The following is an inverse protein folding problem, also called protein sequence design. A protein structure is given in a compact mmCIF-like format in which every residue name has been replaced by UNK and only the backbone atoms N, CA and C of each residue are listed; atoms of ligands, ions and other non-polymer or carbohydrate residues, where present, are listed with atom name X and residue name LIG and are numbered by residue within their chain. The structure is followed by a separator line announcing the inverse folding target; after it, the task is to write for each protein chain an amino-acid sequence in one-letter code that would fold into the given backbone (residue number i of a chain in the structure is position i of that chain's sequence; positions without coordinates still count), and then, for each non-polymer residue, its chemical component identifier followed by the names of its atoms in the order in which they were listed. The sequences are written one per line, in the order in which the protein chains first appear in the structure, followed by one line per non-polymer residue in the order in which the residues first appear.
data_IF_320765366384
#
_entry.id   IF_320765366384
#
_cell.length_a   1.000
_cell.length_b   1.000
_cell.length_c   1.000
_cell.angle_alpha   90.00
_cell.angle_beta   90.00
_cell.angle_gamma   90.00
#
_symmetry.space_group_name_H-M   'P 1'
#
loop_
_entity.id
_entity.type
_entity.pdbx_description
1 polymer ?
#
# COMPACT_ATOMS: atom_id res chain seq x y z
N UNK A 1 3.54 1.20 -6.62
CA UNK A 1 2.76 2.63 -6.64
C UNK A 1 3.90 3.35 -6.85
N UNK A 2 3.43 5.03 -7.85
CA UNK A 2 4.61 5.71 -8.19
C UNK A 2 3.50 7.14 -8.35
N UNK A 3 4.42 8.27 -7.88
CA UNK A 3 4.11 9.19 -8.14
C UNK A 3 5.25 9.97 -8.74
N UNK A 4 5.22 10.88 -9.63
CA UNK A 4 6.17 11.55 -9.87
C UNK A 4 6.65 12.60 -8.30
N UNK A 5 7.98 12.71 -9.06
CA UNK A 5 8.68 13.48 -7.83
C UNK A 5 8.17 14.94 -7.70
N UNK A 6 7.55 15.69 -8.55
CA UNK A 6 7.02 16.89 -9.07
C UNK A 6 5.65 16.98 -7.94
N UNK A 7 5.27 15.72 -7.89
CA UNK A 7 3.81 16.02 -7.21
C UNK A 7 3.81 15.24 -6.06
N UNK A 8 4.82 14.90 -5.79
CA UNK A 8 4.88 14.38 -4.45
C UNK A 8 4.37 15.66 -3.39
N UNK A 9 3.71 14.63 -1.86
CA UNK A 9 3.10 15.23 -1.10
C UNK A 9 1.66 16.35 -0.73
N UNK A 10 1.28 16.15 -2.78
CA UNK A 10 0.39 17.24 -2.25
C UNK A 10 -1.07 15.82 -2.76
N UNK A 11 -0.87 14.78 -1.92
CA UNK A 11 -2.62 13.91 -1.67
C UNK A 11 -2.28 13.38 -2.66
N UNK A 12 -1.92 13.11 -3.78
CA UNK A 12 -2.14 12.27 -4.92
C UNK A 12 -2.13 10.99 -4.79
N UNK A 13 -0.98 10.34 -4.03
CA UNK A 13 -0.73 8.87 -3.17
C UNK A 13 -1.79 8.21 -2.74
N UNK A 14 -2.63 9.36 -1.94
CA UNK A 14 -3.80 8.98 -1.20
C UNK A 14 -5.23 9.02 -1.70
N UNK A 15 -5.24 9.78 -2.96
CA UNK A 15 -6.19 9.99 -4.16
C UNK A 15 -6.01 7.93 -4.74
N UNK A 16 -5.12 8.30 -5.45
CA UNK A 16 -4.88 7.23 -6.24
C UNK A 16 -5.46 5.69 -5.32
N UNK A 17 -4.59 5.28 -4.06
CA UNK A 17 -5.20 4.48 -3.26
C UNK A 17 -6.56 4.09 -2.90
N UNK A 18 -6.99 5.15 -2.63
CA UNK A 18 -8.66 5.45 -1.95
C UNK A 18 -9.75 4.99 -3.27
N UNK A 19 -9.21 5.38 -4.94
CA UNK A 19 -10.02 4.88 -5.84
C UNK A 19 -9.80 3.23 -6.33
N UNK A 20 -8.08 2.87 -6.04
CA UNK A 20 -8.01 1.62 -5.92
C UNK A 20 -8.42 0.79 -4.74
N UNK A 21 -8.68 0.91 -3.71
CA UNK A 21 -9.65 0.50 -2.17
C UNK A 21 -10.99 0.55 -3.28
N UNK A 22 -11.53 1.27 -3.39
CA UNK A 22 -12.92 1.35 -4.07
C UNK A 22 -13.38 0.49 -5.28
N UNK A 23 -12.65 0.75 -5.96
CA UNK A 23 -12.79 -0.45 -7.29
C UNK A 23 -12.78 -2.01 -7.09
N UNK A 24 -11.67 -2.07 -6.02
CA UNK A 24 -11.53 -4.04 -5.31
C UNK A 24 -12.69 -4.11 -4.44
N UNK A 25 -12.91 -3.26 -3.57
CA UNK A 25 -14.15 -3.51 -3.00
C UNK A 25 -15.41 -3.93 -4.15
N UNK A 26 -15.61 -3.39 -4.73
CA UNK A 26 -16.88 -3.28 -5.25
C UNK A 26 -16.68 -4.93 -6.53
N UNK A 27 -15.25 -4.89 -6.96
CA UNK A 27 -14.90 -6.49 -7.36
C UNK A 27 -15.09 -7.49 -6.60
N UNK A 28 -15.52 -7.15 -5.28
CA UNK A 28 -15.21 -8.85 -4.56
C UNK A 28 -13.92 -8.89 -3.54
N UNK A 29 -13.09 -7.94 -3.86
CA UNK A 29 -11.85 -8.42 -3.64
C UNK A 29 -11.99 -8.04 -1.75
N UNK A 30 -11.29 -8.95 -0.78
CA UNK A 30 -11.04 -8.77 0.45
C UNK A 30 -9.57 -7.70 1.02
N UNK A 31 -8.22 -8.15 0.34
CA UNK A 31 -7.43 -8.12 0.90
C UNK A 31 -6.14 -7.58 -0.55
N UNK A 32 -5.40 -6.43 -0.30
CA UNK A 32 -4.22 -5.83 -0.81
C UNK A 32 -3.13 -6.39 -0.80
N UNK A 33 -2.13 -6.92 -0.97
CA UNK A 33 -0.74 -7.29 -0.40
C UNK A 33 0.13 -6.87 -1.66
N UNK A 34 1.41 -5.94 -0.76
CA UNK A 34 2.31 -5.11 -1.64
C UNK A 34 3.72 -4.98 -0.88
N UNK A 35 4.82 -5.12 -1.48
CA UNK A 35 6.19 -5.02 -0.88
C UNK A 35 6.46 -3.36 -0.95
N UNK A 36 6.34 -2.59 0.35
CA UNK A 36 6.81 -1.17 0.07
C UNK A 36 8.60 -1.26 0.23
N UNK A 37 9.19 -0.34 -0.31
CA UNK A 37 10.01 0.82 -0.25
C UNK A 37 9.81 0.89 1.19
N UNK A 38 11.43 1.58 1.44
CA UNK A 38 11.69 2.37 2.27
C UNK A 38 10.93 3.69 2.62
N UNK A 39 11.32 4.62 1.74
CA UNK A 39 10.06 5.60 1.48
C UNK A 39 8.72 5.70 1.39
N UNK A 40 7.95 4.58 1.06
CA UNK A 40 6.57 4.24 1.07
C UNK A 40 6.00 3.58 2.38
N UNK A 41 7.34 3.22 3.06
CA UNK A 41 6.26 2.23 4.44
C UNK A 41 5.82 3.30 5.25
N UNK A 42 6.36 4.62 5.90
CA UNK A 42 5.12 5.42 6.75
C UNK A 42 3.92 5.71 5.77
N UNK A 43 4.41 6.01 4.65
CA UNK A 43 2.98 6.23 3.72
C UNK A 43 1.96 5.08 3.64
N UNK A 44 2.39 4.19 3.82
CA UNK A 44 1.66 3.09 3.88
C UNK A 44 1.04 2.64 5.36
N UNK A 45 1.78 2.69 5.89
CA UNK A 45 1.33 2.50 7.46
C UNK A 45 0.42 3.24 7.99
N UNK A 46 0.54 5.12 7.30
CA UNK A 46 -0.40 5.66 7.61
C UNK A 46 -1.83 5.54 7.04
N UNK A 47 -1.66 5.11 5.89
CA UNK A 47 -3.21 4.44 5.16
C UNK A 47 -3.72 3.53 5.78
N UNK A 48 -3.19 2.45 6.46
CA UNK A 48 -3.44 1.45 7.43
C UNK A 48 -3.28 -0.03 6.93
N UNK A 49 -2.31 0.26 6.61
CA UNK A 49 -1.33 -1.65 6.07
C UNK A 49 -0.70 -1.71 7.07
N UNK A 50 -1.14 -3.14 7.56
CA UNK A 50 0.35 -3.83 8.66
C UNK A 50 1.51 -4.58 7.58
N UNK A 51 2.20 -4.70 8.52
CA UNK A 51 3.56 -5.19 8.10
C UNK A 51 3.17 -6.43 8.07
N UNK A 52 3.72 -7.91 7.49
CA UNK A 52 3.87 -8.94 7.17
C UNK A 52 4.50 -9.63 7.96
N UNK A 53 4.86 -10.45 8.81
CA UNK A 53 6.47 -10.52 9.69
C UNK A 53 7.11 -11.83 9.37
N UNK A 54 6.19 -12.11 8.35
CA UNK A 54 6.58 -13.59 7.49
C UNK A 54 7.15 -14.07 6.17
N UNK A 55 7.48 -12.79 5.38
CA UNK A 55 7.30 -12.79 4.15
C UNK A 55 8.88 -11.51 3.92
N UNK A 56 9.68 -11.98 4.36
CA UNK A 56 11.57 -11.43 3.92
C UNK A 56 11.61 -12.31 2.67
N UNK A 57 12.08 -11.23 1.67
CA UNK A 57 12.46 -11.66 0.45
C UNK A 57 13.84 -11.67 0.45
N UNK A 58 14.64 -12.61 0.65
CA UNK A 58 16.00 -12.74 0.89
C UNK A 58 17.17 -12.03 -0.55
N UNK A 59 16.15 -11.86 -1.20
CA UNK A 59 16.67 -10.94 -2.40
C UNK A 59 16.54 -9.13 -2.34
N UNK A 60 15.47 -9.19 -1.60
CA UNK A 60 15.33 -7.59 -2.29
C UNK A 60 14.87 -7.38 -0.03
N UNK A 61 16.21 -7.05 0.52
CA UNK A 61 15.53 -7.37 2.14
C UNK A 61 15.30 -6.12 2.52
N UNK A 62 15.32 -4.86 1.47
CA UNK A 62 14.87 -3.69 1.70
C UNK A 62 13.74 -3.50 1.29
N UNK A 63 12.55 -4.76 1.26
CA UNK A 63 11.46 -4.56 1.01
C UNK A 63 10.69 -4.70 1.81
N UNK A 64 9.92 -4.31 2.54
CA UNK A 64 8.92 -4.67 3.86
C UNK A 64 7.45 -5.10 3.16
N UNK A 65 7.20 -6.06 3.22
CA UNK A 65 5.72 -6.82 2.76
C UNK A 65 4.66 -6.52 3.53
N UNK A 66 4.04 -6.24 2.97
CA UNK A 66 2.48 -5.36 3.79
C UNK A 66 0.86 -5.78 3.36
N UNK A 67 0.63 -5.71 4.08
CA UNK A 67 -1.25 -6.00 3.98
C UNK A 67 -2.15 -4.87 4.54
N UNK A 68 -2.90 -4.64 3.28
CA UNK A 68 -4.65 -3.98 3.66
C UNK A 68 -5.70 -4.97 3.89
N UNK A 69 -6.37 -4.66 4.10
CA UNK A 69 -7.59 -5.67 4.79
C UNK A 69 -8.57 -4.17 4.50
N UNK A 70 -9.19 -5.20 2.94
CA UNK A 70 -10.89 -4.12 2.62
C UNK A 70 -11.71 -4.64 3.50
N UNK A 71 -12.00 -3.91 4.54
CA UNK A 71 -12.86 -4.10 5.53
C UNK A 71 -14.19 -3.42 4.67
N UNK A 72 -15.52 -4.00 5.05
CA UNK A 72 -17.17 -3.10 4.91
C UNK A 72 -16.98 -2.10 5.64
N UNK A 73 -17.78 -1.13 5.67
CA UNK A 73 -17.90 0.10 6.32
C UNK A 73 -19.57 -0.80 6.60
#
# INVERSE_FOLDING_TARGET
MFVDSDYQRQGIATDLMSRMVCELKISGFNKIVLNSSPNGLLFYKHFGFTIIETEKNINTPWKTPMSYNLNEI
#
